data_IF_487402358218
#
_entry.id   IF_487402358218
#
_cell.length_a   1.000
_cell.length_b   1.000
_cell.length_c   1.000
_cell.angle_alpha   90.00
_cell.angle_beta   90.00
_cell.angle_gamma   90.00
#
_symmetry.space_group_name_H-M   'P 1'
#
loop_
_entity.id
_entity.type
_entity.pdbx_description
1 polymer ?
#
# COMPACT_ATOMS: atom_id res chain seq x y z
N UNK A 1 -44.12 2.84 2.94
CA UNK A 1 -43.87 1.77 3.51
C UNK A 1 -44.26 1.15 4.90
N UNK A 2 -44.68 0.65 4.92
CA UNK A 2 -45.68 -0.50 5.87
C UNK A 2 -44.11 -0.66 6.89
N UNK A 3 -45.12 -1.17 8.38
CA UNK A 3 -43.97 -1.44 9.28
C UNK A 3 -43.68 -2.74 9.03
N UNK A 4 -44.33 -3.62 8.25
CA UNK A 4 -43.97 -4.98 7.90
C UNK A 4 -42.53 -4.33 7.04
N UNK A 5 -42.50 -3.92 5.97
CA UNK A 5 -41.46 -3.39 5.04
C UNK A 5 -40.30 -2.96 5.98
N UNK A 6 -40.38 -1.67 7.18
CA UNK A 6 -39.27 -1.46 7.75
C UNK A 6 -39.01 -2.72 8.77
N UNK A 7 -39.20 -3.43 9.20
CA UNK A 7 -38.52 -4.55 10.23
C UNK A 7 -38.12 -5.44 8.84
N UNK A 8 -38.70 -5.93 7.59
CA UNK A 8 -37.74 -6.72 6.81
C UNK A 8 -36.56 -6.01 6.63
N UNK A 9 -36.87 -4.80 6.25
CA UNK A 9 -35.62 -4.33 5.89
C UNK A 9 -34.47 -4.32 6.91
N UNK A 10 -34.90 -4.02 8.00
CA UNK A 10 -33.85 -4.06 9.29
C UNK A 10 -33.36 -5.22 9.82
N UNK A 11 -34.37 -6.15 9.79
CA UNK A 11 -33.59 -8.09 9.25
C UNK A 11 -32.51 -7.99 8.16
N UNK A 12 -32.77 -7.99 7.11
CA UNK A 12 -31.76 -8.04 5.97
C UNK A 12 -30.54 -7.06 6.53
N UNK A 13 -30.50 -6.46 6.90
CA UNK A 13 -29.24 -5.32 7.38
C UNK A 13 -28.84 -5.98 8.51
N UNK A 14 -29.53 -6.27 9.27
CA UNK A 14 -28.41 -7.43 10.35
C UNK A 14 -27.97 -8.36 9.98
N UNK A 15 -28.89 -9.26 8.98
CA UNK A 15 -28.07 -10.57 8.40
C UNK A 15 -27.05 -10.42 7.52
N UNK A 16 -26.87 -9.27 6.61
CA UNK A 16 -26.12 -8.83 5.45
C UNK A 16 -24.60 -8.16 6.51
N UNK A 17 -24.97 -7.54 7.67
CA UNK A 17 -24.06 -7.48 8.29
C UNK A 17 -23.10 -8.78 9.04
N UNK A 18 -24.03 -9.37 9.95
CA UNK A 18 -23.81 -10.54 10.40
C UNK A 18 -22.82 -11.52 9.49
N UNK A 19 -22.91 -11.64 8.42
CA UNK A 19 -22.04 -12.37 7.30
C UNK A 19 -20.94 -11.60 6.75
N UNK A 20 -20.60 -10.27 6.52
CA UNK A 20 -19.86 -9.62 6.50
C UNK A 20 -18.83 -9.80 7.59
N UNK A 21 -19.43 -9.81 8.93
CA UNK A 21 -18.66 -9.52 10.15
C UNK A 21 -17.85 -11.37 10.26
N UNK A 22 -18.52 -12.33 9.72
CA UNK A 22 -18.52 -13.84 9.73
C UNK A 22 -17.25 -14.33 8.69
N UNK A 23 -17.06 -13.39 7.92
CA UNK A 23 -16.05 -13.84 6.53
C UNK A 23 -14.46 -13.59 6.91
N UNK A 24 -13.84 -13.03 8.43
CA UNK A 24 -12.98 -12.25 8.93
C UNK A 24 -12.05 -13.15 9.12
N UNK A 25 -12.31 -14.54 9.21
CA UNK A 25 -11.56 -15.46 9.75
C UNK A 25 -10.80 -16.63 9.23
N UNK A 26 -10.38 -16.26 8.04
CA UNK A 26 -10.13 -17.19 7.00
C UNK A 26 -8.85 -16.60 6.47
N UNK A 27 -7.64 -16.77 7.22
CA UNK A 27 -6.11 -16.32 6.81
C UNK A 27 -5.94 -17.45 5.97
N UNK A 28 -5.16 -17.34 4.55
CA UNK A 28 -4.49 -18.09 3.69
C UNK A 28 -3.02 -18.27 4.58
N UNK A 29 -2.79 -19.00 5.76
CA UNK A 29 -1.03 -19.47 5.62
C UNK A 29 -0.54 -20.64 4.35
N UNK A 30 0.18 -20.25 4.00
CA UNK A 30 1.08 -20.90 2.97
C UNK A 30 0.91 -20.37 1.28
N UNK A 31 1.81 -20.44 0.85
CA UNK A 31 3.18 -21.01 0.92
C UNK A 31 4.50 -20.50 0.33
N UNK A 32 5.65 -20.09 1.20
CA UNK A 32 6.57 -20.39 0.67
C UNK A 32 7.27 -20.80 -0.24
N UNK A 33 7.27 -20.87 -1.39
CA UNK A 33 8.22 -21.37 -2.88
C UNK A 33 9.60 -21.85 -2.31
N UNK A 34 9.85 -22.40 -1.93
CA UNK A 34 11.55 -23.17 -1.95
C UNK A 34 11.74 -23.64 -3.13
N UNK A 35 13.26 -22.98 -3.44
CA UNK A 35 14.15 -23.64 -4.60
C UNK A 35 13.83 -22.77 -5.70
N UNK A 36 15.12 -22.11 -7.04
CA UNK A 36 16.24 -22.99 -6.95
C UNK A 36 17.52 -22.17 -6.93
N UNK A 37 18.34 -22.89 -6.30
CA UNK A 37 19.64 -22.18 -6.60
C UNK A 37 20.67 -22.35 -7.89
N UNK A 38 20.79 -20.96 -8.61
CA UNK A 38 21.29 -21.20 -9.79
C UNK A 38 22.36 -21.10 -9.97
N UNK A 39 23.51 -21.23 -10.88
CA UNK A 39 24.33 -21.85 -10.89
C UNK A 39 25.38 -20.44 -10.51
N UNK A 40 26.08 -20.17 -10.02
CA UNK A 40 27.13 -19.03 -9.23
C UNK A 40 28.02 -19.34 -11.34
N UNK A 41 27.83 -19.27 -12.05
CA UNK A 41 28.99 -18.51 -12.90
C UNK A 41 29.55 -17.46 -12.55
N UNK A 42 30.77 -17.80 -11.91
CA UNK A 42 31.87 -16.79 -11.61
C UNK A 42 32.39 -15.70 -12.68
N UNK A 43 32.20 -14.29 -12.43
CA UNK A 43 32.22 -13.26 -12.98
C UNK A 43 33.72 -12.89 -11.67
N UNK A 44 34.76 -13.03 -11.82
CA UNK A 44 35.53 -12.05 -10.86
C UNK A 44 35.93 -10.95 -11.70
N UNK A 45 35.36 -10.54 -11.14
CA UNK A 45 35.97 -8.97 -11.60
C UNK A 45 36.44 -8.32 -10.34
N UNK A 46 37.64 -7.93 -9.84
CA UNK A 46 38.44 -7.56 -9.01
C UNK A 46 38.13 -5.93 -9.65
N UNK A 47 37.08 -5.25 -8.64
CA UNK A 47 36.88 -3.93 -8.34
C UNK A 47 37.23 -4.03 -6.87
N UNK A 48 37.63 -2.66 -6.47
CA UNK A 48 38.11 -2.36 -4.85
C UNK A 48 37.20 -2.73 -4.51
N UNK A 49 37.19 -3.31 -3.37
CA UNK A 49 36.08 -3.88 -2.12
C UNK A 49 36.09 -3.30 -1.60
N UNK A 50 35.50 -1.45 -1.55
CA UNK A 50 35.13 -0.57 -0.77
C UNK A 50 33.37 -0.97 -0.91
N UNK A 51 32.84 -1.74 -0.38
CA UNK A 51 31.15 -1.87 -0.14
C UNK A 51 31.29 -0.43 0.89
N UNK A 52 30.90 0.42 0.57
CA UNK A 52 30.24 1.87 0.74
C UNK A 52 29.10 1.43 2.18
N UNK A 53 29.53 1.50 3.01
CA UNK A 53 28.97 1.94 4.32
C UNK A 53 27.71 2.07 4.60
N UNK A 54 26.62 1.30 4.13
CA UNK A 54 25.26 1.94 3.82
C UNK A 54 24.23 2.26 4.62
N UNK A 55 25.00 1.46 6.31
CA UNK A 55 24.27 1.77 7.28
C UNK A 55 23.92 3.15 7.76
N UNK A 56 24.61 4.09 7.10
CA UNK A 56 24.69 5.54 7.55
C UNK A 56 23.88 6.27 6.47
N UNK A 57 23.36 5.92 5.45
CA UNK A 57 22.88 7.38 4.13
C UNK A 57 21.85 7.52 4.51
N UNK A 58 21.42 8.67 4.90
CA UNK A 58 20.33 9.52 4.74
C UNK A 58 19.86 9.44 3.85
N UNK A 59 18.16 8.81 4.29
CA UNK A 59 16.75 8.03 3.12
C UNK A 59 16.15 9.65 2.69
N UNK A 60 16.26 9.87 1.75
CA UNK A 60 14.69 11.00 1.42
C UNK A 60 14.09 10.57 0.35
N UNK A 61 12.57 10.98 0.43
CA UNK A 61 11.88 10.65 -0.16
C UNK A 61 10.96 12.00 -0.70
N UNK A 62 10.41 12.30 -1.84
CA UNK A 62 9.52 13.24 -2.11
C UNK A 62 8.45 12.07 -2.66
N UNK A 63 7.11 12.41 -1.92
CA UNK A 63 5.63 11.54 -2.51
C UNK A 63 4.30 12.80 -2.81
N UNK A 64 3.87 12.70 -4.51
CA UNK A 64 3.21 13.77 -4.12
C UNK A 64 1.73 13.02 -5.07
N UNK A 65 0.65 13.44 -4.38
CA UNK A 65 -0.69 12.40 -4.45
C UNK A 65 -1.29 13.83 -5.38
N UNK A 66 -1.70 13.45 -6.61
CA UNK A 66 -2.66 14.24 -7.86
C UNK A 66 -3.89 13.95 -8.36
N UNK A 67 -4.74 14.57 -7.63
CA UNK A 67 -6.37 14.25 -7.48
C UNK A 67 -6.83 15.04 -8.72
N UNK A 68 -6.33 16.34 -8.18
CA UNK A 68 -7.49 17.99 -9.11
C UNK A 68 -6.95 18.31 -10.36
N UNK A 69 -6.76 17.13 -11.11
CA UNK A 69 -6.61 17.19 -12.57
C UNK A 69 -8.00 18.51 -13.20
N UNK A 70 -7.57 19.23 -14.45
CA UNK A 70 -8.88 20.42 -14.73
C UNK A 70 -9.32 18.81 -15.86
N UNK A 71 -10.96 19.77 -15.86
CA UNK A 71 -12.07 19.18 -16.44
C UNK A 71 -12.58 17.82 -15.62
N UNK A 72 -12.71 16.44 -16.41
CA UNK A 72 -13.50 15.54 -16.25
C UNK A 72 -11.95 14.53 -15.82
N UNK A 73 -10.78 15.09 -15.74
CA UNK A 73 -9.71 13.55 -15.35
C UNK A 73 -9.32 13.78 -14.23
N UNK A 74 -10.15 13.87 -13.03
CA UNK A 74 -9.85 13.53 -11.38
C UNK A 74 -9.92 12.12 -11.32
N UNK A 75 -8.89 11.60 -10.68
CA UNK A 75 -8.40 11.10 -9.91
C UNK A 75 -8.76 10.60 -8.38
N UNK A 76 -9.91 9.55 -8.09
CA UNK A 76 -9.70 9.63 -6.97
C UNK A 76 -9.57 9.53 -5.62
N UNK A 77 -8.00 8.59 -5.69
CA UNK A 77 -6.98 8.19 -4.85
C UNK A 77 -5.71 8.61 -4.61
N UNK A 78 -5.22 9.15 -5.92
CA UNK A 78 -3.33 9.52 -5.90
C UNK A 78 -3.28 10.10 -4.59
N UNK A 79 -4.42 10.94 -3.79
CA UNK A 79 -4.17 11.82 -2.80
C UNK A 79 -3.91 10.96 -1.37
N UNK A 80 -4.54 9.73 -1.40
CA UNK A 80 -4.56 8.89 -0.22
C UNK A 80 -3.54 7.82 -0.05
N UNK A 81 -3.43 7.02 -1.38
CA UNK A 81 -2.02 6.68 -2.03
C UNK A 81 -1.03 7.12 -1.47
N UNK A 82 -0.89 8.32 -1.74
CA UNK A 82 0.72 8.79 -1.60
C UNK A 82 0.86 9.44 -0.19
N UNK A 83 -0.21 9.36 1.06
CA UNK A 83 -0.64 9.32 2.43
C UNK A 83 -0.33 8.57 2.65
N UNK A 84 -0.37 6.86 2.33
CA UNK A 84 -0.04 5.47 2.78
C UNK A 84 1.10 5.54 2.51
N UNK A 85 1.81 5.77 1.56
CA UNK A 85 3.00 5.54 1.03
C UNK A 85 4.09 6.64 1.47
N UNK A 86 3.79 7.76 1.92
CA UNK A 86 4.59 8.41 3.27
C UNK A 86 4.45 8.01 4.21
N UNK A 87 3.52 7.52 4.83
CA UNK A 87 3.76 6.50 6.19
C UNK A 87 4.64 5.50 5.83
N UNK A 88 4.51 4.64 5.19
CA UNK A 88 5.19 3.52 4.90
C UNK A 88 6.86 3.88 5.03
N UNK A 89 7.32 4.79 3.85
CA UNK A 89 8.53 5.40 3.63
C UNK A 89 8.71 6.02 5.13
N UNK A 90 8.29 6.51 5.66
CA UNK A 90 8.93 7.12 7.45
C UNK A 90 8.84 6.00 7.90
N UNK A 91 8.12 4.92 8.05
CA UNK A 91 8.15 4.04 8.82
C UNK A 91 9.35 2.55 8.92
N UNK A 92 10.44 2.86 7.12
CA UNK A 92 11.85 3.07 6.60
C UNK A 92 12.69 4.05 7.16
N UNK A 93 12.78 4.93 7.97
CA UNK A 93 13.44 5.52 8.17
C UNK A 93 13.70 6.66 6.83
N UNK A 94 12.93 7.03 5.91
CA UNK A 94 13.14 8.34 5.44
C UNK A 94 12.57 9.31 5.81
N UNK A 95 13.05 10.39 5.60
CA UNK A 95 12.72 12.10 5.70
C UNK A 95 12.31 12.25 4.34
N UNK A 96 10.40 12.35 4.79
CA UNK A 96 9.71 12.18 3.11
C UNK A 96 9.25 13.64 3.25
N UNK A 97 9.31 13.90 2.43
CA UNK A 97 8.43 15.31 1.76
C UNK A 97 7.19 15.19 0.91
N UNK A 98 5.94 15.02 1.49
CA UNK A 98 4.97 14.98 0.99
C UNK A 98 3.92 16.11 0.68
N UNK A 99 3.77 16.49 -0.50
CA UNK A 99 2.62 16.85 -1.18
C UNK A 99 1.59 16.52 -1.91
N UNK A 100 0.54 17.43 -1.68
CA UNK A 100 -0.92 16.77 -2.74
C UNK A 100 -0.99 18.24 -4.00
N UNK A 101 -1.61 17.96 -4.90
CA UNK A 101 -2.08 18.74 -5.80
C UNK A 101 -1.47 19.94 -6.03
N UNK A 102 -0.04 19.87 -6.74
CA UNK A 102 0.97 21.34 -6.42
C UNK A 102 0.62 21.78 -8.02
N UNK A 103 0.35 23.37 -7.43
CA UNK A 103 -0.27 24.42 -8.94
C UNK A 103 -0.48 23.50 -10.26
N UNK A 104 -1.80 23.09 -9.93
CA UNK A 104 -2.94 22.96 -10.96
C UNK A 104 -4.25 23.81 -11.30
#
# INVERSE_FOLDING_TARGET
MTGSEKLTMLLKKILISAVILLAACNSPEGQQETATKGPQSAETLTTPDVVPDLSSQKRLALVIGNSAYAGNSFLSNPVNDAEDLAKALRGLDFDVIHRSNLNQ
#
